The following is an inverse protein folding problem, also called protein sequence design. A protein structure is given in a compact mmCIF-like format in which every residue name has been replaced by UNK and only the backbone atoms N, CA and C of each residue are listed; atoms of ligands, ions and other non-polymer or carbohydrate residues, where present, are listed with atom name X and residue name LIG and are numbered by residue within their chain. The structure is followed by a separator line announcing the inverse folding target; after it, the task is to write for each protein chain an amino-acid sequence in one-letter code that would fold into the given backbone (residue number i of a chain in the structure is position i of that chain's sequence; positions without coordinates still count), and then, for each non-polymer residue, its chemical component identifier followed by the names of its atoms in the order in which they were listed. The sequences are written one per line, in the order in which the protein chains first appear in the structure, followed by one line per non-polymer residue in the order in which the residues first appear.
data_IF_726131639465
#
_entry.id   IF_726131639465
#
_cell.length_a   1.000
_cell.length_b   1.000
_cell.length_c   1.000
_cell.angle_alpha   90.00
_cell.angle_beta   90.00
_cell.angle_gamma   90.00
#
_symmetry.space_group_name_H-M   'P 1'
#
loop_
_entity.id
_entity.type
_entity.pdbx_description
1 polymer ?
#
# COMPACT_ATOMS: atom_id res chain seq x y z
N UNK A 1 17.50 27.08 -17.19
CA UNK A 1 16.87 25.60 -17.36
C UNK A 1 16.94 25.60 -16.15
N UNK A 2 17.50 25.38 -15.04
CA UNK A 2 16.68 25.15 -13.74
C UNK A 2 15.58 25.57 -13.39
N UNK A 3 15.35 26.80 -13.67
CA UNK A 3 14.13 27.60 -13.71
C UNK A 3 12.77 26.60 -13.70
N UNK A 4 13.10 26.22 -15.48
CA UNK A 4 12.16 24.98 -15.95
C UNK A 4 11.83 24.09 -15.51
N UNK A 5 13.07 23.17 -14.58
CA UNK A 5 12.68 22.04 -13.95
C UNK A 5 12.25 22.50 -12.49
N UNK A 6 12.21 23.69 -11.63
CA UNK A 6 11.38 23.50 -10.51
C UNK A 6 9.87 24.32 -11.33
N UNK A 7 9.61 24.99 -12.27
CA UNK A 7 8.92 25.29 -12.46
C UNK A 7 7.78 23.37 -12.89
N UNK A 8 8.47 22.88 -13.21
CA UNK A 8 8.04 21.14 -13.24
C UNK A 8 7.22 20.44 -12.28
N UNK A 9 7.66 21.11 -11.13
CA UNK A 9 7.56 20.79 -9.93
C UNK A 9 6.37 20.09 -9.37
N UNK A 10 5.26 21.05 -9.75
CA UNK A 10 4.00 20.78 -9.72
C UNK A 10 3.34 19.62 -10.66
N UNK A 11 3.88 19.36 -11.39
CA UNK A 11 3.75 18.48 -12.63
C UNK A 11 4.19 17.05 -11.83
N UNK A 12 4.99 16.84 -11.45
CA UNK A 12 5.49 15.72 -10.79
C UNK A 12 5.01 15.18 -9.35
N UNK A 13 4.60 16.35 -8.38
CA UNK A 13 4.07 15.71 -7.58
C UNK A 13 2.56 15.22 -8.05
N UNK A 14 1.71 16.05 -8.73
CA UNK A 14 0.61 15.18 -9.31
C UNK A 14 0.84 14.13 -9.81
N UNK A 15 1.38 13.71 -10.80
CA UNK A 15 2.13 12.44 -11.08
C UNK A 15 1.93 11.34 -10.30
N UNK A 16 3.02 11.50 -8.86
CA UNK A 16 3.36 10.48 -7.57
C UNK A 16 2.25 10.95 -7.13
N UNK A 17 1.03 11.97 -6.92
CA UNK A 17 -0.10 11.39 -6.42
C UNK A 17 -1.04 10.36 -7.03
N UNK A 18 -1.19 10.61 -8.56
CA UNK A 18 -1.85 9.93 -9.30
C UNK A 18 -1.54 8.17 -9.29
N UNK A 19 -0.15 8.01 -9.15
CA UNK A 19 0.80 6.85 -9.18
C UNK A 19 0.27 5.89 -7.79
N UNK A 20 0.32 6.99 -6.69
CA UNK A 20 0.18 6.56 -5.64
C UNK A 20 -1.57 5.83 -5.76
N UNK A 21 -1.74 6.70 -5.48
CA UNK A 21 -3.94 6.59 -5.41
C UNK A 21 -4.46 5.69 -6.86
N UNK A 22 -3.65 5.13 -7.65
CA UNK A 22 -3.20 4.47 -8.75
C UNK A 22 -3.52 3.33 -8.09
N UNK A 23 -1.94 2.45 -7.37
CA UNK A 23 -1.53 1.52 -6.95
C UNK A 23 -2.60 1.03 -5.71
N UNK A 24 -3.24 2.04 -5.27
CA UNK A 24 -4.07 1.37 -4.19
C UNK A 24 -5.29 0.97 -4.88
N UNK A 25 -6.06 1.89 -5.75
CA UNK A 25 -7.10 0.95 -6.30
C UNK A 25 -6.99 -0.10 -7.35
N UNK A 26 -5.57 -0.59 -7.91
CA UNK A 26 -5.11 -1.77 -8.94
C UNK A 26 -5.12 -2.95 -7.02
N UNK A 27 -4.58 -2.54 -5.77
CA UNK A 27 -4.36 -3.30 -4.54
C UNK A 27 -5.82 -3.73 -4.36
N UNK A 28 -6.98 -2.76 -3.94
CA UNK A 28 -8.22 -2.95 -3.92
C UNK A 28 -9.34 -3.66 -5.16
N UNK A 29 -9.17 -3.62 -5.91
CA UNK A 29 -9.60 -4.52 -6.91
C UNK A 29 -10.79 -3.86 -7.81
N UNK A 30 -11.11 -2.95 -7.09
CA UNK A 30 -12.16 -1.65 -7.58
C UNK A 30 -11.66 -0.47 -8.67
N UNK A 31 -11.72 -0.90 -9.82
CA UNK A 31 -10.90 -0.02 -11.02
C UNK A 31 -11.96 0.95 -11.68
N UNK A 32 -13.38 0.73 -11.19
CA UNK A 32 -13.71 2.20 -11.69
C UNK A 32 -13.62 3.36 -10.33
N UNK A 33 -13.31 2.82 -9.09
CA UNK A 33 -13.28 3.80 -8.38
C UNK A 33 -11.53 4.27 -8.79
N UNK A 34 -10.53 3.64 -9.39
CA UNK A 34 -9.28 4.17 -9.59
C UNK A 34 -9.59 4.81 -10.96
N UNK A 35 -10.20 4.70 -11.78
CA UNK A 35 -10.43 5.06 -13.19
C UNK A 35 -10.75 7.23 -12.62
N UNK A 36 -11.75 6.82 -11.99
CA UNK A 36 -12.48 8.04 -11.33
C UNK A 36 -11.57 9.13 -10.96
N UNK A 37 -10.60 8.40 -9.34
CA UNK A 37 -9.72 9.23 -8.83
C UNK A 37 -8.49 9.84 -10.03
N UNK A 38 -8.05 8.74 -10.55
CA UNK A 38 -7.26 9.23 -11.98
C UNK A 38 -7.84 10.62 -12.43
N UNK A 39 -8.87 10.55 -12.88
CA UNK A 39 -9.87 11.41 -13.98
C UNK A 39 -9.60 12.90 -12.36
N UNK A 40 -10.08 12.86 -11.47
CA UNK A 40 -10.19 13.66 -10.12
C UNK A 40 -8.55 14.15 -10.34
N UNK A 41 -7.97 13.73 -10.30
CA UNK A 41 -6.61 14.17 -10.11
C UNK A 41 -5.89 15.05 -11.07
N UNK A 42 -6.50 14.36 -12.31
CA UNK A 42 -6.22 15.08 -14.18
C UNK A 42 -6.77 16.87 -13.75
N UNK A 43 -8.36 16.42 -13.61
CA UNK A 43 -9.11 17.63 -13.27
C UNK A 43 -8.73 18.41 -12.67
N UNK A 44 -8.54 18.08 -11.16
CA UNK A 44 -8.05 19.14 -10.46
C UNK A 44 -6.58 19.96 -10.82
N UNK A 45 -5.83 19.10 -11.23
CA UNK A 45 -4.91 20.08 -12.52
C UNK A 45 -5.10 20.97 -13.32
N UNK A 46 -6.31 20.88 -14.50
CA UNK A 46 -6.50 21.84 -14.86
C UNK A 46 -7.24 22.88 -14.49
N UNK A 47 -8.18 22.61 -13.33
CA UNK A 47 -8.26 23.39 -12.49
C UNK A 47 -7.44 24.29 -11.98
N UNK A 48 -6.55 23.87 -11.02
CA UNK A 48 -5.45 24.67 -10.18
C UNK A 48 -4.28 24.89 -11.28
N UNK A 49 -4.69 25.80 -12.53
CA UNK A 49 -3.65 26.62 -13.44
C UNK A 49 -2.85 27.88 -12.81
N UNK A 50 -3.64 28.43 -12.18
CA UNK A 50 -3.47 29.57 -11.36
C UNK A 50 -2.84 29.11 -9.71
N UNK A 51 -0.91 29.36 -9.64
CA UNK A 51 -0.77 29.15 -8.24
C UNK A 51 -1.53 29.99 -7.02
N UNK A 52 -2.33 30.82 -7.67
CA UNK A 52 -3.21 32.10 -6.78
C UNK A 52 -3.96 31.86 -6.01
N UNK A 53 -4.92 30.54 -6.21
CA UNK A 53 -5.88 30.41 -5.89
C UNK A 53 -6.59 28.91 -5.06
N UNK A 54 -7.07 28.57 -4.17
CA UNK A 54 -7.54 26.95 -4.04
C UNK A 54 -8.51 27.00 -5.56
N UNK A 55 -9.21 25.57 -5.56
CA UNK A 55 -10.62 25.71 -6.51
C UNK A 55 -11.81 25.66 -5.47
N UNK A 56 -12.11 25.26 -4.09
CA UNK A 56 -12.53 25.20 -3.09
C UNK A 56 -12.63 25.93 -1.83
N UNK A 57 -14.05 26.67 -1.05
CA UNK A 57 -13.59 26.91 -0.62
C UNK A 57 -12.80 26.44 0.92
N UNK A 58 -12.60 26.71 2.08
CA UNK A 58 -12.03 25.71 3.19
C UNK A 58 -12.89 25.22 3.70
N UNK A 59 -13.99 25.66 4.12
CA UNK A 59 -15.10 24.95 4.57
C UNK A 59 -15.45 23.73 4.16
N UNK A 60 -15.35 23.84 2.51
CA UNK A 60 -16.31 22.65 1.91
C UNK A 60 -15.31 21.58 1.77
N UNK A 61 -13.75 21.91 1.37
CA UNK A 61 -12.87 20.63 1.89
C UNK A 61 -12.60 20.28 3.25
N UNK A 62 -12.85 21.15 4.13
CA UNK A 62 -12.92 20.42 5.50
C UNK A 62 -14.47 19.20 5.90
N UNK A 63 -15.59 19.67 5.34
CA UNK A 63 -16.71 18.88 5.27
C UNK A 63 -15.85 17.68 4.12
N UNK A 64 -15.81 17.57 2.90
CA UNK A 64 -15.62 16.80 2.39
C UNK A 64 -14.62 15.57 3.27
N UNK A 65 -13.26 16.20 3.94
CA UNK A 65 -12.28 15.23 4.54
C UNK A 65 -13.56 15.20 5.50
N UNK A 66 -14.05 15.53 6.63
CA UNK A 66 -15.13 14.80 7.67
C UNK A 66 -16.02 13.57 7.24
N UNK A 67 -16.30 14.31 5.79
CA UNK A 67 -17.39 12.50 5.17
C UNK A 67 -16.62 11.62 4.69
N UNK A 68 -15.27 11.90 4.10
CA UNK A 68 -14.67 10.71 4.01
C UNK A 68 -13.95 9.93 4.98
N UNK A 69 -14.04 10.88 6.28
CA UNK A 69 -13.74 10.25 7.23
C UNK A 69 -14.82 9.66 8.00
N UNK A 70 -15.54 10.21 8.40
CA UNK A 70 -17.35 9.17 8.59
C UNK A 70 -17.64 8.07 7.73
N UNK A 71 -17.37 8.43 6.59
CA UNK A 71 -17.54 7.02 5.32
C UNK A 71 -17.06 6.22 5.78
N UNK A 72 -15.42 6.02 6.22
CA UNK A 72 -14.31 5.22 6.40
C UNK A 72 -14.96 4.52 7.63
N UNK A 73 -14.86 5.37 8.64
CA UNK A 73 -15.48 5.30 9.92
C UNK A 73 -16.11 4.10 10.09
N UNK A 74 -17.63 4.20 9.16
CA UNK A 74 -18.90 3.51 9.15
C UNK A 74 -18.08 2.26 8.70
N UNK A 75 -17.69 2.01 7.40
CA UNK A 75 -16.80 1.00 6.85
C UNK A 75 -16.48 -0.01 7.60
N UNK A 76 -15.41 0.86 8.57
CA UNK A 76 -14.89 -0.12 9.30
C UNK A 76 -14.94 -0.91 10.92
N UNK A 77 -16.54 -0.26 11.09
CA UNK A 77 -17.07 -0.54 12.20
C UNK A 77 -17.70 -1.60 11.69
N UNK A 78 -18.37 -2.06 10.66
CA UNK A 78 -19.44 -2.87 10.13
C UNK A 78 -18.73 -4.18 9.50
N UNK A 79 -17.17 -3.58 8.98
CA UNK A 79 -15.75 -5.13 8.57
C UNK A 79 -14.71 -4.83 9.19
N UNK A 80 -14.58 -5.31 10.62
CA UNK A 80 -13.19 -5.18 11.69
C UNK A 80 -12.16 -5.58 11.11
N UNK A 81 -12.24 -6.94 10.02
CA UNK A 81 -11.71 -7.70 9.32
C UNK A 81 -10.70 -7.00 8.09
N UNK A 82 -11.48 -5.32 7.74
CA UNK A 82 -10.85 -4.61 6.64
C UNK A 82 -10.75 -3.38 7.19
N UNK A 83 -10.27 -3.38 8.17
CA UNK A 83 -9.72 -2.18 8.91
C UNK A 83 -8.49 -1.76 8.45
N UNK A 84 -7.69 -2.06 7.47
CA UNK A 84 -6.35 -1.98 6.94
C UNK A 84 -6.71 -1.01 5.42
N UNK A 85 -7.53 -1.73 4.71
CA UNK A 85 -7.86 -1.38 3.62
C UNK A 85 -9.12 0.09 4.05
N UNK A 86 -9.52 -0.16 5.10
CA UNK A 86 -10.68 1.16 5.22
C UNK A 86 -9.55 2.82 5.87
N UNK A 87 -8.52 2.54 6.50
CA UNK A 87 -7.58 3.24 6.70
C UNK A 87 -6.75 3.23 5.43
N UNK A 88 -6.61 3.19 4.51
CA UNK A 88 -6.40 2.92 2.97
C UNK A 88 -6.73 3.62 2.09
N UNK A 89 -8.43 3.64 1.95
CA UNK A 89 -9.05 4.22 1.56
C UNK A 89 -9.16 5.56 2.26
N UNK A 90 -8.89 5.76 3.22
CA UNK A 90 -9.52 7.37 4.20
C UNK A 90 -8.10 7.93 3.26
N UNK A 91 -6.82 7.22 3.47
CA UNK A 91 -5.51 8.21 3.05
C UNK A 91 -5.81 8.66 1.44
N UNK A 92 -6.19 7.51 0.80
CA UNK A 92 -6.90 8.23 -0.54
C UNK A 92 -7.61 9.27 -0.95
N UNK A 93 -9.01 9.20 -0.38
CA UNK A 93 -10.20 10.13 -0.08
C UNK A 93 -9.29 11.53 0.31
N UNK A 94 -8.50 10.94 0.99
CA UNK A 94 -8.32 12.49 2.33
C UNK A 94 -7.10 13.59 1.44
N UNK A 95 -6.22 11.94 0.15
CA UNK A 95 -5.50 13.32 -0.62
C UNK A 95 -6.13 13.32 -1.55
N UNK A 96 -6.58 12.90 -2.57
CA UNK A 96 -7.91 13.22 -3.75
C UNK A 96 -8.62 14.34 -3.48
N UNK A 97 -9.06 14.85 -1.70
CA UNK A 97 -9.64 15.82 -1.07
C UNK A 97 -8.89 17.44 -1.39
N UNK A 98 -7.32 16.81 -0.57
CA UNK A 98 -6.56 18.21 -0.26
C UNK A 98 -5.62 18.40 -1.83
N UNK A 99 -5.61 17.89 -3.16
CA UNK A 99 -5.65 18.14 -4.07
C UNK A 99 -6.19 19.62 -4.70
N UNK A 100 -7.19 19.81 -4.22
CA UNK A 100 -8.10 20.95 -4.77
C UNK A 100 -7.78 21.99 -3.72
N UNK A 101 -6.88 22.07 -2.90
CA UNK A 101 -6.54 23.24 -1.81
C UNK A 101 -5.65 23.67 -2.67
N UNK A 102 -5.15 25.36 -2.17
CA UNK A 102 -4.42 26.14 -2.18
C UNK A 102 -2.98 25.44 -2.52
N UNK A 103 -2.00 25.44 -3.18
CA UNK A 103 -1.08 25.14 -3.43
C UNK A 103 -0.05 26.11 -2.05
N UNK A 104 0.23 25.50 -1.17
CA UNK A 104 1.25 25.84 -0.12
C UNK A 104 2.50 24.91 0.32
N UNK A 105 3.41 25.46 0.33
CA UNK A 105 4.86 24.69 0.60
C UNK A 105 4.48 23.52 1.91
N UNK A 106 3.83 23.91 2.45
CA UNK A 106 3.04 22.60 3.60
C UNK A 106 2.30 21.95 3.33
N UNK A 107 1.12 22.43 2.06
CA UNK A 107 0.20 21.23 1.65
C UNK A 107 0.81 20.21 0.55
N UNK A 108 1.54 20.98 0.02
CA UNK A 108 2.98 20.02 -1.10
C UNK A 108 3.55 18.83 -0.34
N UNK A 109 4.18 19.00 0.99
CA UNK A 109 4.66 18.11 1.80
C UNK A 109 3.72 17.42 2.32
N UNK A 110 2.11 17.50 3.12
CA UNK A 110 1.31 17.00 3.15
C UNK A 110 1.06 16.06 2.17
N UNK A 111 0.72 16.01 0.85
CA UNK A 111 0.39 15.56 -0.42
C UNK A 111 1.24 14.41 -0.43
N UNK A 112 2.69 14.70 -0.42
CA UNK A 112 3.47 13.69 -0.77
C UNK A 112 3.69 12.67 0.35
N UNK A 113 3.31 12.96 2.05
CA UNK A 113 3.30 12.29 3.24
C UNK A 113 1.98 11.37 2.57
N UNK A 114 0.95 12.29 2.24
CA UNK A 114 -0.11 10.93 2.36
C UNK A 114 0.11 10.19 0.60
N UNK A 115 0.82 10.64 -0.21
CA UNK A 115 1.02 9.24 -1.39
C UNK A 115 1.83 8.36 -0.93
N UNK A 116 3.01 8.53 -0.01
CA UNK A 116 3.75 7.63 0.48
C UNK A 116 2.78 6.67 1.31
N UNK A 117 1.42 6.87 2.32
CA UNK A 117 0.77 6.84 3.07
C UNK A 117 0.08 5.96 2.17
N UNK A 118 -0.30 5.98 1.06
CA UNK A 118 -0.97 5.19 -0.03
C UNK A 118 -0.68 4.65 -0.18
N UNK A 119 0.10 4.32 -1.00
CA UNK A 119 1.75 3.46 -1.63
C UNK A 119 1.35 2.39 -0.48
N UNK A 120 1.97 2.85 0.84
CA UNK A 120 2.23 1.90 1.80
C UNK A 120 1.14 0.95 2.16
N UNK A 121 -0.08 1.57 2.24
CA UNK A 121 -1.36 0.60 2.58
C UNK A 121 -2.01 -0.46 1.81
N UNK A 122 -1.58 0.61 0.16
CA UNK A 122 -1.40 -0.96 -0.85
C UNK A 122 -0.87 -1.64 -1.15
N UNK A 123 0.42 -1.56 -0.76
CA UNK A 123 1.38 -2.73 -0.10
C UNK A 123 0.45 -3.68 1.27
N UNK A 124 0.56 -3.41 2.20
CA UNK A 124 -0.05 -3.89 3.26
C UNK A 124 -1.28 -4.54 2.86
N UNK A 125 -2.49 -4.70 1.61
CA UNK A 125 -3.27 -4.85 1.01
C UNK A 125 -3.52 -5.66 0.06
N UNK A 126 -2.53 -6.07 -0.47
CA UNK A 126 -2.13 -6.65 -1.98
C UNK A 126 -1.01 -7.27 -2.26
N UNK A 127 -0.59 -8.48 -2.27
CA UNK A 127 0.66 -9.26 -2.48
C UNK A 127 0.60 -9.41 -4.03
N UNK A 128 -0.47 -8.62 -4.93
CA UNK A 128 -0.54 -8.75 -6.13
C UNK A 128 0.56 -8.23 -6.91
N UNK A 129 1.20 -9.29 -8.23
CA UNK A 129 2.68 -8.86 -9.14
C UNK A 129 2.19 -7.38 -9.83
N UNK A 130 0.71 -7.23 -10.05
CA UNK A 130 0.76 -5.44 -10.65
C UNK A 130 1.24 -3.97 -9.48
N UNK A 131 0.37 -4.45 -8.29
CA UNK A 131 0.89 -3.48 -7.00
C UNK A 131 2.71 -3.42 -7.03
N UNK A 132 3.45 -4.82 -7.27
CA UNK A 132 4.71 -4.56 -6.91
C UNK A 132 5.02 -3.94 -8.11
N UNK A 133 4.88 -4.20 -9.24
CA UNK A 133 5.04 -3.25 -10.41
C UNK A 133 4.71 -2.21 -10.33
N UNK A 134 3.55 -1.51 -9.62
CA UNK A 134 3.41 -0.15 -9.83
C UNK A 134 4.69 0.36 -8.95
N UNK A 135 4.74 0.21 -7.77
CA UNK A 135 5.85 0.51 -6.29
C UNK A 135 6.93 0.00 -7.21
N UNK A 136 7.85 -0.46 -7.97
CA UNK A 136 8.65 -0.19 -8.84
C UNK A 136 9.18 0.78 -9.53
N UNK A 137 7.51 1.48 -10.10
CA UNK A 137 7.93 2.64 -10.49
C UNK A 137 7.52 4.13 -9.98
N UNK A 138 6.45 3.70 -8.90
CA UNK A 138 6.31 4.88 -8.20
C UNK A 138 7.89 5.35 -7.00
N UNK A 139 8.89 4.48 -7.09
CA UNK A 139 9.82 4.73 -5.68
C UNK A 139 10.96 6.02 -6.54
N UNK A 140 11.06 5.95 -7.55
CA UNK A 140 12.14 6.31 -8.69
C UNK A 140 11.25 7.58 -8.58
N UNK A 141 10.45 7.84 -9.52
CA UNK A 141 9.05 9.15 -9.07
C UNK A 141 9.18 9.64 -7.90
N UNK A 142 8.87 9.19 -6.68
CA UNK A 142 8.54 9.65 -5.50
C UNK A 142 10.19 10.19 -4.82
N UNK A 143 10.94 9.49 -5.09
CA UNK A 143 12.50 10.14 -4.56
C UNK A 143 12.62 11.08 -5.87
N UNK A 144 12.60 11.31 -7.19
CA UNK A 144 12.90 12.42 -7.83
C UNK A 144 11.65 13.65 -7.69
N UNK A 145 10.48 13.27 -7.16
CA UNK A 145 9.40 14.28 -6.84
C UNK A 145 9.90 15.06 -5.27
N UNK A 146 10.57 14.35 -4.33
CA UNK A 146 10.78 14.81 -3.13
C UNK A 146 12.21 16.06 -3.03
N UNK A 147 13.21 15.16 -3.78
CA UNK A 147 14.36 16.22 -4.31
C UNK A 147 13.72 17.25 -4.78
N UNK A 148 12.71 17.35 -5.38
CA UNK A 148 12.33 18.72 -6.41
C UNK A 148 11.89 19.14 -5.61
N UNK A 149 10.72 18.87 -4.58
CA UNK A 149 10.24 19.40 -3.61
C UNK A 149 11.36 20.49 -2.15
N UNK A 150 12.41 19.57 -2.25
CA UNK A 150 13.82 20.30 -1.22
C UNK A 150 14.28 21.89 -2.08
N UNK A 151 14.17 21.45 -3.37
CA UNK A 151 15.37 22.29 -3.84
C UNK A 151 13.58 23.63 -4.14
N UNK A 152 12.50 23.28 -4.27
CA UNK A 152 11.67 23.97 -4.25
C UNK A 152 11.06 25.09 -3.25
N UNK A 153 11.56 24.09 -2.28
CA UNK A 153 10.84 24.98 -0.45
C UNK A 153 12.32 25.66 -0.01
N UNK A 154 13.59 25.25 -0.52
CA UNK A 154 14.48 25.69 -0.35
C UNK A 154 14.53 27.22 -0.96
N UNK A 155 13.90 27.39 -1.85
CA UNK A 155 13.66 28.64 -2.51
C UNK A 155 13.29 30.03 -2.77
N UNK A 156 11.78 29.10 -2.03
CA UNK A 156 10.73 30.02 -1.34
C UNK A 156 10.15 30.35 0.22
N UNK A 157 11.65 29.81 0.71
CA UNK A 157 11.44 29.46 2.08
C UNK A 157 11.72 31.05 2.71
N UNK A 158 11.71 31.34 4.48
CA UNK A 158 12.25 32.49 4.68
C UNK A 158 13.37 33.04 4.88
N UNK A 159 14.56 32.37 4.38
CA UNK A 159 15.90 33.02 4.46
C UNK A 159 16.59 32.84 2.59
N UNK A 160 15.80 32.27 1.80
CA UNK A 160 15.62 32.51 0.39
C UNK A 160 16.74 33.71 0.16
N UNK A 161 17.69 34.06 -0.58
CA UNK A 161 18.14 34.69 -1.42
C UNK A 161 17.41 35.85 -1.88
N UNK A 162 16.85 37.42 -1.57
CA UNK A 162 16.33 37.92 -2.46
C UNK A 162 16.99 38.25 -4.07
N UNK A 163 16.01 37.42 -4.69
CA UNK A 163 15.84 37.27 -6.22
C UNK A 163 17.60 38.62 -7.17
N UNK A 164 18.34 37.86 -6.93
CA UNK A 164 19.63 38.48 -7.43
C UNK A 164 18.89 37.74 -8.71
N UNK A 165 19.32 38.48 -10.45
CA UNK A 165 18.68 37.77 -11.80
C UNK A 165 19.66 36.94 -11.68
N UNK A 166 19.08 35.58 -11.72
CA UNK A 166 19.57 33.96 -11.32
C UNK A 166 20.24 34.07 -12.47
N UNK A 167 21.60 33.79 -12.20
CA UNK A 167 22.84 33.03 -13.44
C UNK A 167 22.29 32.16 -13.84
N UNK A 168 22.39 31.02 -15.10
CA UNK A 168 21.35 30.07 -15.83
C UNK A 168 22.15 28.99 -14.85
N UNK A 169 21.57 28.27 -13.98
CA UNK A 169 21.78 26.93 -13.55
C UNK A 169 22.93 26.10 -14.60
N UNK A 170 23.89 25.72 -13.81
CA UNK A 170 24.60 25.08 -14.77
C UNK A 170 24.40 23.45 -14.91
N UNK A 171 24.22 23.14 -16.67
CA UNK A 171 23.77 21.76 -17.33
C UNK A 171 24.10 20.48 -16.29
N UNK A 172 25.22 20.81 -15.39
CA UNK A 172 25.41 19.78 -14.56
C UNK A 172 24.81 19.64 -13.01
N UNK A 173 23.86 20.38 -13.21
CA UNK A 173 22.63 20.39 -11.73
C UNK A 173 21.65 19.19 -12.52
N UNK A 174 21.41 19.55 -13.33
CA UNK A 174 19.93 18.34 -13.76
C UNK A 174 21.02 16.87 -13.54
N UNK A 175 22.08 16.87 -14.38
CA UNK A 175 22.53 15.34 -14.42
C UNK A 175 22.90 15.02 -12.95
N UNK A 176 23.40 15.83 -11.97
CA UNK A 176 23.40 16.06 -10.52
C UNK A 176 22.04 15.07 -9.71
N UNK A 177 21.14 15.82 -10.39
CA UNK A 177 19.74 15.39 -9.60
C UNK A 177 19.55 14.49 -10.22
N UNK A 178 19.95 13.94 -11.26
CA UNK A 178 19.03 12.40 -11.96
C UNK A 178 20.34 11.30 -11.12
N UNK A 179 21.30 11.58 -11.28
CA UNK A 179 22.87 10.51 -10.46
C UNK A 179 22.25 10.17 -9.09
N UNK A 180 21.71 11.54 -8.06
CA UNK A 180 21.27 11.18 -6.81
C UNK A 180 20.15 10.03 -7.02
N UNK A 181 19.34 10.77 -7.53
CA UNK A 181 18.19 9.98 -7.93
C UNK A 181 18.08 8.45 -8.19
N UNK A 182 18.87 8.50 -9.14
CA UNK A 182 18.90 6.80 -9.40
C UNK A 182 20.24 6.20 -8.69
N UNK A 183 20.77 6.80 -8.21
CA UNK A 183 21.70 6.10 -6.66
C UNK A 183 20.76 5.94 -5.55
N UNK A 184 20.09 7.12 -5.09
CA UNK A 184 19.23 6.64 -3.64
C UNK A 184 18.43 5.29 -4.08
N UNK A 185 17.23 5.35 -5.29
CA UNK A 185 17.31 4.45 -5.96
C UNK A 185 17.46 3.22 -5.84
N UNK A 186 18.50 3.45 -6.25
CA UNK A 186 19.54 1.72 -6.30
C UNK A 186 19.64 1.31 -4.83
N UNK A 187 20.28 2.24 -4.32
CA UNK A 187 20.49 1.44 -2.83
C UNK A 187 18.69 1.28 -2.00
N UNK A 188 17.95 1.72 -2.60
CA UNK A 188 16.71 1.20 -1.73
C UNK A 188 16.26 -0.56 -2.46
N UNK A 189 16.72 -0.22 -3.60
CA UNK A 189 15.94 -1.56 -4.37
C UNK A 189 17.37 -2.66 -3.88
N UNK A 190 18.64 -2.62 -3.35
CA UNK A 190 19.39 -3.23 -3.15
C UNK A 190 19.42 -3.64 -1.46
N UNK A 191 19.09 -2.67 -0.83
CA UNK A 191 18.23 -2.54 0.57
C UNK A 191 17.03 -3.62 0.34
N UNK A 192 16.00 -3.63 -0.38
CA UNK A 192 14.84 -4.29 -0.41
C UNK A 192 15.33 -5.48 -0.85
N UNK A 193 16.22 -5.91 -1.64
CA UNK A 193 16.78 -7.29 -2.47
C UNK A 193 17.42 -8.34 -1.07
N UNK A 194 18.08 -7.37 -0.23
CA UNK A 194 19.09 -7.80 1.01
C UNK A 194 17.95 -8.48 1.93
N UNK A 195 17.00 -7.37 2.36
CA UNK A 195 15.95 -7.79 3.22
C UNK A 195 15.39 -8.84 2.87
N UNK A 196 14.57 -9.20 1.18
CA UNK A 196 14.43 -9.91 1.10
C UNK A 196 14.86 -11.14 1.11
N UNK A 197 16.40 -11.65 0.70
CA UNK A 197 17.26 -12.61 0.80
C UNK A 197 17.95 -13.05 2.42
N UNK A 198 18.02 -11.91 3.25
CA UNK A 198 17.91 -11.97 4.76
C UNK A 198 16.53 -12.87 5.55
N UNK A 199 15.69 -11.88 5.63
CA UNK A 199 14.44 -12.04 6.21
C UNK A 199 13.76 -13.76 5.54
N UNK A 200 14.11 -14.77 6.29
CA UNK A 200 13.36 -15.95 5.74
C UNK A 200 11.87 -15.75 5.39
N UNK A 201 11.65 -16.11 4.36
CA UNK A 201 10.16 -15.87 4.24
C UNK A 201 9.53 -16.84 5.23
N UNK A 202 8.38 -16.55 6.29
CA UNK A 202 8.08 -17.41 7.06
C UNK A 202 8.28 -17.36 8.62
N UNK A 203 9.17 -16.53 8.70
CA UNK A 203 9.14 -16.20 10.30
C UNK A 203 8.38 -15.32 11.01
N UNK A 204 8.33 -14.33 10.17
CA UNK A 204 6.91 -13.04 10.20
C UNK A 204 5.92 -13.21 10.48
N UNK A 205 5.28 -14.63 9.30
CA UNK A 205 3.34 -14.83 9.67
C UNK A 205 3.59 -15.18 11.27
N UNK A 206 4.50 -16.70 12.66
CA UNK A 206 3.98 -16.39 13.43
C UNK A 206 4.51 -15.96 14.76
N UNK A 207 5.70 -14.73 14.60
CA UNK A 207 5.80 -13.38 15.77
C UNK A 207 4.77 -12.57 15.16
N UNK A 208 3.98 -12.17 14.31
CA UNK A 208 3.13 -10.84 13.99
C UNK A 208 1.44 -11.69 14.57
N UNK A 209 1.39 -12.94 14.02
CA UNK A 209 -0.25 -13.44 14.54
C UNK A 209 -0.68 -13.46 16.00
N UNK A 210 0.79 -13.65 16.51
CA UNK A 210 0.45 -13.76 17.99
C UNK A 210 0.38 -12.47 19.04
N UNK A 211 0.56 -11.42 18.04
CA UNK A 211 0.32 -9.89 18.39
C UNK A 211 -1.26 -9.58 18.05
N UNK A 212 -1.88 -10.09 17.41
CA UNK A 212 -3.19 -9.54 16.73
C UNK A 212 -4.36 -10.37 16.97
N UNK A 213 -4.31 -11.37 18.05
CA UNK A 213 -5.23 -12.61 18.51
C UNK A 213 -5.54 -12.38 19.60
N UNK A 214 -6.58 -11.19 20.18
CA UNK A 214 -7.24 -12.14 20.98
C UNK A 214 -8.33 -12.45 20.57
N UNK A 215 -8.38 -14.11 20.62
CA UNK A 215 -9.19 -15.39 20.69
C UNK A 215 -10.35 -15.64 19.62
N UNK A 216 -9.79 -15.49 18.51
CA UNK A 216 -11.04 -16.23 17.42
C UNK A 216 -10.15 -17.32 16.87
N UNK A 217 -9.66 -18.37 17.20
CA UNK A 217 -9.10 -19.07 16.40
C UNK A 217 -9.57 -19.65 15.06
N UNK A 218 -9.36 -19.49 14.28
CA UNK A 218 -9.38 -20.44 12.68
C UNK A 218 -9.01 -21.73 13.10
N UNK A 219 -10.10 -22.64 13.92
CA UNK A 219 -9.74 -23.87 14.11
C UNK A 219 -9.73 -24.24 12.75
N UNK A 220 -8.55 -24.76 11.72
CA UNK A 220 -8.62 -25.76 10.77
C UNK A 220 -9.35 -27.18 11.29
N UNK A 221 -10.41 -27.51 11.36
CA UNK A 221 -11.42 -29.05 11.65
C UNK A 221 -12.02 -29.22 10.46
N UNK A 222 -12.50 -30.48 10.71
CA UNK A 222 -13.38 -30.71 9.96
C UNK A 222 -14.29 -30.16 9.47
N UNK A 223 -14.71 -30.15 8.23
CA UNK A 223 -15.96 -29.37 7.35
C UNK A 223 -17.12 -30.76 7.79
N UNK A 224 -18.15 -29.51 7.91
CA UNK A 224 -19.61 -30.07 7.66
C UNK A 224 -20.08 -30.67 6.44
N UNK A 225 -19.17 -30.01 4.93
CA UNK A 225 -19.69 -29.95 4.27
C UNK A 225 -18.40 -30.39 2.82
N UNK A 226 -18.56 -30.96 2.19
CA UNK A 226 -17.46 -31.84 1.09
C UNK A 226 -18.09 -31.41 -0.52
N UNK A 227 -17.08 -30.52 -0.88
CA UNK A 227 -17.58 -30.55 -2.39
C UNK A 227 -16.84 -31.83 -3.15
N UNK A 228 -17.18 -32.75 -3.84
CA UNK A 228 -16.88 -33.66 -4.97
C UNK A 228 -16.25 -32.78 -6.26
N UNK A 229 -15.00 -33.16 -5.85
CA UNK A 229 -14.48 -32.42 -7.44
C UNK A 229 -13.49 -31.00 -7.32
N UNK A 230 -13.84 -30.67 -6.42
CA UNK A 230 -12.52 -29.22 -5.95
C UNK A 230 -11.51 -30.32 -4.82
N UNK A 231 -10.62 -30.87 -5.93
CA UNK A 231 -9.39 -31.31 -5.06
C UNK A 231 -8.50 -30.30 -4.64
N UNK A 232 -8.36 -29.21 -3.67
CA UNK A 232 -6.68 -28.63 -3.68
C UNK A 232 -6.60 -27.56 -2.34
N UNK A 233 -7.77 -27.42 -1.31
CA UNK A 233 -7.27 -26.83 -0.12
C UNK A 233 -6.67 -27.64 0.70
N UNK A 234 -6.85 -28.94 1.26
CA UNK A 234 -5.80 -29.45 2.38
C UNK A 234 -4.62 -30.31 2.12
N UNK A 235 -4.56 -30.18 0.70
CA UNK A 235 -2.81 -30.58 0.21
C UNK A 235 -1.78 -29.74 0.48
N UNK A 236 -2.32 -28.40 0.81
CA UNK A 236 -1.00 -27.25 0.79
C UNK A 236 -0.75 -26.75 1.78
N UNK A 237 -1.05 -27.41 3.03
CA UNK A 237 -1.44 -26.94 4.63
C UNK A 237 -0.31 -28.07 5.02
N UNK A 238 0.82 -27.63 5.33
CA UNK A 238 1.33 -28.81 6.43
C UNK A 238 1.36 -28.30 7.86
N UNK A 239 0.50 -27.68 8.25
CA UNK A 239 0.07 -27.87 9.19
C UNK A 239 -0.19 -29.01 10.31
N UNK A 240 0.31 -29.81 11.40
CA UNK A 240 0.28 -30.97 11.72
C UNK A 240 -0.63 -30.80 12.45
N UNK A 241 -1.78 -31.25 12.47
CA UNK A 241 -3.27 -32.12 12.77
C UNK A 241 -3.28 -32.32 13.58
N UNK A 242 -2.46 -33.80 13.66
CA UNK A 242 -2.51 -34.48 15.33
C UNK A 242 -1.25 -35.23 15.46
N UNK A 243 -0.64 -35.57 16.52
CA UNK A 243 0.47 -36.42 17.16
C UNK A 243 0.18 -37.37 17.60
N UNK A 244 -0.32 -38.70 17.01
CA UNK A 244 -0.54 -39.82 17.57
C UNK A 244 0.67 -41.12 17.87
N UNK A 245 0.41 -41.48 18.96
CA UNK A 245 0.72 -42.57 19.86
C UNK A 245 0.01 -43.82 20.22
N UNK A 246 0.42 -45.30 19.41
CA UNK A 246 -0.20 -45.77 19.43
C UNK A 246 0.33 -47.36 20.22
N UNK A 247 -0.11 -47.77 21.33
CA UNK A 247 0.85 -48.26 22.37
C UNK A 247 0.27 -49.80 22.34
N UNK A 248 0.48 -50.90 22.35
CA UNK A 248 0.31 -52.44 22.96
C UNK A 248 -0.66 -52.38 24.76
N UNK A 249 -0.92 -53.57 24.77
CA UNK A 249 -1.47 -53.91 26.29
C UNK A 249 -0.19 -54.14 27.52
N UNK A 250 1.02 -54.36 26.41
CA UNK A 250 2.24 -54.52 26.53
C UNK A 250 2.89 -53.14 26.73
N UNK A 251 2.80 -51.83 26.34
CA UNK A 251 3.34 -50.57 26.26
C UNK A 251 4.10 -50.47 25.44
N UNK A 252 4.30 -51.25 23.77
CA UNK A 252 4.77 -51.16 22.88
C UNK A 252 4.13 -50.57 21.96
N UNK A 253 4.99 -49.45 21.12
CA UNK A 253 4.32 -49.10 20.29
C UNK A 253 4.53 -49.78 19.22
N UNK A 254 3.10 -49.11 18.59
CA UNK A 254 2.66 -50.16 17.26
C UNK A 254 2.57 -49.37 16.15
N UNK A 255 3.10 -47.94 16.29
CA UNK A 255 3.74 -47.34 14.71
C UNK A 255 4.48 -47.85 14.00
N UNK A 256 4.07 -48.13 13.16
CA UNK A 256 5.04 -48.93 11.92
C UNK A 256 4.77 -48.51 10.59
N UNK A 257 5.58 -48.51 9.68
CA UNK A 257 5.21 -47.71 8.26
C UNK A 257 4.15 -48.58 7.20
N UNK A 258 4.03 -49.47 7.93
CA UNK A 258 3.52 -51.00 6.86
C UNK A 258 1.98 -51.26 7.72
N UNK A 259 1.39 -50.38 8.73
CA UNK A 259 0.00 -50.53 9.43
C UNK A 259 -0.46 -48.89 9.25
N UNK A 260 -1.85 -48.75 8.02
CA UNK A 260 -2.17 -47.47 7.97
C UNK A 260 -3.44 -47.30 9.00
N UNK A 261 -3.25 -46.30 9.63
CA UNK A 261 -3.94 -46.31 11.04
C UNK A 261 -5.68 -44.91 10.37
N UNK A 262 -6.57 -46.00 10.68
CA UNK A 262 -7.68 -44.85 9.16
C UNK A 262 -8.65 -44.35 10.69
N UNK A 263 -8.28 -42.80 10.74
CA UNK A 263 -8.39 -42.15 11.57
C UNK A 263 -9.98 -41.70 11.39
N UNK A 264 -11.14 -42.20 11.21
CA UNK A 264 -12.38 -41.50 11.33
C UNK A 264 -12.64 -40.40 11.86
N UNK A 265 -12.75 -39.19 11.19
CA UNK A 265 -13.15 -37.81 11.18
C UNK A 265 -14.70 -37.48 11.83
N UNK A 266 -15.46 -37.76 10.68
CA UNK A 266 -16.93 -37.07 10.54
C UNK A 266 -17.36 -38.25 9.13
N UNK A 267 -18.98 -39.02 9.77
CA UNK A 267 -19.81 -39.33 8.47
C UNK A 267 -20.79 -38.60 8.31
N UNK A 268 -20.90 -37.97 6.79
CA UNK A 268 -22.17 -37.21 6.34
C UNK A 268 -22.74 -38.77 5.51
N UNK A 269 -24.44 -38.14 5.78
CA UNK A 269 -24.75 -39.03 5.54
C UNK A 269 -25.92 -38.04 4.26
N UNK A 270 -26.22 -37.07 4.20
CA UNK A 270 -26.68 -36.48 3.73
C UNK A 270 -26.16 -35.88 2.58
N UNK A 271 -27.20 -36.20 0.74
CA UNK A 271 -26.26 -34.99 -0.29
C UNK A 271 -27.60 -34.57 -1.13
N UNK A 272 -26.88 -33.49 -1.03
CA UNK A 272 -27.65 -32.23 -1.89
C UNK A 272 -27.02 -32.55 -3.56
N UNK A 273 -28.45 -32.88 -4.32
CA UNK A 273 -28.35 -32.59 -5.35
C UNK A 273 -28.11 -31.51 -6.61
#
# INVERSE_FOLDING_TARGET
MALTLVNSFPRWLALTCALGVFAFFVADENAIVGLVAIVLVGLARRLVKDEAHGVLPQWLLNLLVLAAAAWTAMRAIEQPENFVESLAALCAWVQVVKFYERPTPRNHAQLLTLSVFTVIAALLTSNSLPVGLMIAVYIPVAVFTILLFQIHAGLRGPGAPRQTPAAPAPPTARRGLWRLTFGATAVMWVGALAVYLLVPRGLGSDFINDWSSPGVGASMGFSEQVALGRSGELEDNDAAALDLSVFDEVGRNLGSSDRAFLLRGAALEDYDA
#
